data_IF_760923799557
#
_entry.id   IF_760923799557
#
_cell.length_a   1.000
_cell.length_b   1.000
_cell.length_c   1.000
_cell.angle_alpha   90.00
_cell.angle_beta   90.00
_cell.angle_gamma   90.00
#
_symmetry.space_group_name_H-M   'P 1'
#
loop_
_entity.id
_entity.type
_entity.pdbx_description
1 polymer ?
#
# COMPACT_ATOMS: atom_id res chain seq x y z
N UNK A 1 27.83 87.45 -31.39
CA UNK A 1 26.56 86.77 -32.19
C UNK A 1 27.27 85.87 -30.60
N UNK A 2 26.29 85.87 -29.60
CA UNK A 2 26.03 84.91 -28.12
C UNK A 2 24.46 84.34 -28.17
N UNK A 3 24.31 83.04 -29.11
CA UNK A 3 23.36 82.28 -29.16
C UNK A 3 23.31 81.69 -27.74
N UNK A 4 22.32 81.73 -26.87
CA UNK A 4 21.79 81.10 -25.61
C UNK A 4 21.76 79.79 -25.80
N UNK A 5 21.94 79.12 -25.23
CA UNK A 5 21.60 77.30 -24.98
C UNK A 5 21.62 76.47 -23.87
N UNK A 6 20.48 76.09 -23.59
CA UNK A 6 19.87 75.25 -22.36
C UNK A 6 20.74 74.07 -22.85
N UNK A 7 21.39 72.71 -22.21
CA UNK A 7 21.40 71.98 -22.32
C UNK A 7 20.57 70.53 -21.55
N UNK A 8 19.60 70.06 -22.38
CA UNK A 8 18.77 69.39 -21.70
C UNK A 8 19.63 67.97 -21.72
N UNK A 9 20.12 67.34 -20.09
CA UNK A 9 21.05 66.44 -19.69
C UNK A 9 19.87 64.90 -19.46
N UNK A 10 18.35 65.46 -19.16
CA UNK A 10 17.54 64.44 -19.20
C UNK A 10 16.21 65.07 -18.61
N UNK A 11 15.08 64.57 -19.35
CA UNK A 11 13.49 64.78 -19.90
C UNK A 11 12.97 63.10 -18.75
N UNK A 12 12.40 63.56 -17.52
CA UNK A 12 12.03 62.29 -17.20
C UNK A 12 10.16 63.05 -17.45
N UNK A 13 9.56 61.49 -18.12
CA UNK A 13 7.90 61.50 -18.08
C UNK A 13 7.79 61.54 -16.65
N UNK A 14 6.82 62.44 -16.50
CA UNK A 14 6.25 62.64 -15.48
C UNK A 14 4.60 61.97 -15.10
N UNK A 15 4.40 61.77 -16.25
CA UNK A 15 2.68 60.86 -16.51
C UNK A 15 2.90 60.87 -17.88
N UNK A 16 1.63 59.50 -17.90
CA UNK A 16 1.11 58.82 -18.89
C UNK A 16 -0.14 58.11 -18.49
N UNK A 17 -1.12 58.89 -18.93
CA UNK A 17 -2.01 58.50 -18.77
C UNK A 17 -2.73 57.70 -19.91
N UNK A 18 -2.77 56.13 -20.30
CA UNK A 18 -3.63 55.86 -21.49
C UNK A 18 -5.02 55.35 -20.96
N UNK A 19 -5.85 55.48 -21.90
CA UNK A 19 -7.48 55.08 -22.01
C UNK A 19 -7.82 54.42 -21.41
N UNK A 20 -8.73 54.22 -20.05
CA UNK A 20 -9.83 53.46 -19.19
C UNK A 20 -9.72 52.09 -20.11
N UNK A 21 -10.10 52.51 -21.40
CA UNK A 21 -10.69 50.55 -21.93
C UNK A 21 -9.12 50.00 -22.11
N UNK A 22 -7.85 50.74 -22.45
CA UNK A 22 -6.74 50.00 -22.48
C UNK A 22 -6.12 49.56 -21.09
N UNK A 23 -6.44 50.49 -20.16
CA UNK A 23 -6.03 50.31 -19.15
C UNK A 23 -6.77 49.01 -18.49
N UNK A 24 -7.87 48.58 -18.38
CA UNK A 24 -8.79 47.64 -18.27
C UNK A 24 -8.57 46.60 -18.86
N UNK A 25 -8.19 46.17 -20.00
CA UNK A 25 -8.11 45.09 -21.05
C UNK A 25 -6.67 44.90 -21.02
N UNK A 26 -5.00 45.70 -20.50
CA UNK A 26 -4.36 45.36 -20.21
C UNK A 26 -4.61 45.00 -18.63
N UNK A 27 -5.16 44.67 -17.41
CA UNK A 27 -5.29 44.00 -16.22
C UNK A 27 -6.08 43.05 -16.61
N UNK A 28 -6.52 42.75 -16.93
CA UNK A 28 -7.50 42.01 -17.40
C UNK A 28 -6.68 40.79 -17.70
N UNK A 29 -5.69 40.59 -19.38
CA UNK A 29 -4.91 40.03 -19.66
C UNK A 29 -3.85 39.55 -18.40
N UNK A 30 -3.13 41.22 -17.60
CA UNK A 30 -1.86 40.02 -16.71
C UNK A 30 -3.02 39.56 -15.88
N UNK A 31 -4.43 40.00 -15.29
CA UNK A 31 -4.87 38.89 -14.15
C UNK A 31 -5.00 37.60 -14.64
N UNK A 32 -5.67 37.36 -16.19
CA UNK A 32 -5.61 36.10 -16.71
C UNK A 32 -4.59 35.57 -16.91
N UNK A 33 -3.08 35.95 -17.21
CA UNK A 33 -1.85 35.12 -17.56
C UNK A 33 -1.17 34.81 -16.11
N UNK A 34 -1.55 35.59 -15.12
CA UNK A 34 -0.89 34.77 -13.65
C UNK A 34 -2.04 33.97 -12.99
N UNK A 35 -3.31 34.20 -13.69
CA UNK A 35 -4.44 33.15 -12.82
C UNK A 35 -4.28 31.65 -13.72
N UNK A 36 -3.56 31.64 -15.18
CA UNK A 36 -3.22 30.40 -15.49
C UNK A 36 -1.82 30.00 -15.34
N UNK A 37 -0.85 30.72 -14.97
CA UNK A 37 0.26 30.32 -14.60
C UNK A 37 0.19 29.53 -13.05
N UNK A 38 -0.89 30.33 -12.10
CA UNK A 38 -1.22 29.50 -11.04
C UNK A 38 -1.68 28.45 -10.71
N UNK A 39 -2.93 28.06 -11.77
CA UNK A 39 -3.40 26.97 -12.18
C UNK A 39 -2.68 25.94 -12.73
N UNK A 40 -1.70 26.34 -13.82
CA UNK A 40 -0.87 25.23 -14.25
C UNK A 40 -0.07 24.77 -12.78
N UNK A 41 0.96 25.62 -12.10
CA UNK A 41 1.57 25.55 -11.13
C UNK A 41 0.99 24.18 -10.09
N UNK A 42 -1.30 24.73 -9.55
CA UNK A 42 -1.87 23.94 -8.70
C UNK A 42 -1.65 22.73 -10.00
N UNK A 43 -2.09 22.62 -10.66
CA UNK A 43 -2.22 21.16 -11.26
C UNK A 43 -1.35 20.45 -11.34
N UNK A 44 0.04 20.75 -11.64
CA UNK A 44 1.07 20.32 -11.43
C UNK A 44 1.07 19.47 -10.32
N UNK A 45 1.28 20.56 -9.23
CA UNK A 45 1.33 20.43 -7.75
C UNK A 45 0.18 18.79 -7.47
N UNK A 46 -0.84 19.38 -7.82
CA UNK A 46 -1.66 17.91 -7.34
C UNK A 46 -1.46 16.59 -8.02
N UNK A 47 -1.34 16.72 -9.15
CA UNK A 47 -0.43 15.37 -9.73
C UNK A 47 0.88 14.73 -9.21
N UNK A 48 1.73 15.30 -9.07
CA UNK A 48 2.80 15.27 -8.12
C UNK A 48 2.38 14.39 -6.67
N UNK A 49 1.07 15.36 -5.81
CA UNK A 49 0.73 14.66 -4.92
C UNK A 49 -0.09 13.50 -5.09
N UNK A 50 -0.64 13.21 -5.93
CA UNK A 50 -1.13 11.66 -6.46
C UNK A 50 -0.43 10.44 -7.35
N UNK A 51 0.82 11.14 -7.51
CA UNK A 51 1.56 10.25 -7.66
C UNK A 51 2.23 9.49 -6.88
N UNK A 52 2.87 10.55 -5.67
CA UNK A 52 3.43 9.66 -4.73
C UNK A 52 2.40 9.03 -3.88
N UNK A 53 1.41 9.55 -3.81
CA UNK A 53 0.97 8.65 -3.25
C UNK A 53 0.47 7.50 -3.74
N UNK A 54 -0.09 7.16 -4.75
CA UNK A 54 0.01 5.89 -5.43
C UNK A 54 1.20 5.17 -5.66
N UNK A 55 2.75 5.40 -5.58
CA UNK A 55 3.79 5.17 -5.49
C UNK A 55 3.82 4.73 -4.16
N UNK A 56 3.65 5.40 -2.89
CA UNK A 56 3.62 4.75 -1.03
C UNK A 56 2.46 3.81 -1.02
N UNK A 57 1.16 3.66 -1.96
CA UNK A 57 0.79 2.58 -1.65
C UNK A 57 0.93 1.62 -2.05
N UNK A 58 2.02 1.67 -3.63
CA UNK A 58 1.85 0.54 -4.29
C UNK A 58 3.83 -0.17 -3.79
N UNK A 59 4.33 0.92 -2.93
CA UNK A 59 5.47 0.35 -2.06
C UNK A 59 5.29 -0.23 -0.68
N UNK A 60 4.28 0.13 0.05
CA UNK A 60 3.19 -0.11 0.83
C UNK A 60 2.86 -1.86 1.01
N UNK A 61 1.79 -2.05 -0.55
CA UNK A 61 1.52 -3.40 -0.61
C UNK A 61 3.00 -4.38 -0.53
N UNK A 62 3.48 -4.07 -1.51
CA UNK A 62 4.85 -4.29 -1.65
C UNK A 62 5.40 -5.06 -0.65
N UNK A 63 5.94 -3.53 0.33
CA UNK A 63 6.76 -4.25 1.55
C UNK A 63 5.56 -5.19 2.55
N UNK A 64 4.52 -4.87 2.77
CA UNK A 64 3.70 -6.05 3.32
C UNK A 64 3.66 -7.12 2.84
N UNK A 65 3.78 -7.38 1.64
CA UNK A 65 3.63 -8.39 0.79
C UNK A 65 4.91 -9.75 1.38
N UNK A 66 6.46 -8.36 1.10
CA UNK A 66 7.77 -9.46 1.73
C UNK A 66 7.57 -9.39 2.87
N UNK A 67 6.89 -8.65 4.07
CA UNK A 67 6.55 -8.92 5.29
C UNK A 67 5.82 -10.32 5.27
N UNK A 68 4.72 -10.60 4.70
CA UNK A 68 4.35 -11.78 4.75
C UNK A 68 4.88 -13.20 4.77
N UNK A 69 5.82 -12.83 3.01
CA UNK A 69 6.45 -13.90 2.57
C UNK A 69 7.79 -14.42 4.02
N UNK A 70 8.52 -13.10 4.22
CA UNK A 70 9.66 -13.59 5.48
C UNK A 70 8.82 -14.64 6.51
N UNK A 71 8.05 -14.03 6.97
CA UNK A 71 7.41 -14.69 7.95
C UNK A 71 7.29 -15.93 7.84
N UNK A 72 6.54 -16.05 6.43
CA UNK A 72 6.04 -17.95 6.46
C UNK A 72 7.30 -18.45 6.27
N UNK A 73 8.67 -17.84 5.74
CA UNK A 73 10.01 -18.57 5.56
C UNK A 73 10.36 -18.68 6.61
N UNK A 74 9.81 -17.87 8.15
CA UNK A 74 10.76 -17.95 9.22
C UNK A 74 9.96 -19.44 10.48
N UNK A 75 8.79 -19.30 9.63
CA UNK A 75 7.32 -19.97 10.01
C UNK A 75 8.12 -21.74 9.51
N UNK A 76 8.31 -21.94 8.79
CA UNK A 76 8.53 -22.95 7.96
C UNK A 76 9.81 -23.48 8.88
N UNK A 77 10.88 -22.21 8.58
CA UNK A 77 12.41 -22.90 9.18
C UNK A 77 12.35 -23.37 10.64
N UNK A 78 11.40 -22.31 11.30
CA UNK A 78 10.91 -22.78 12.92
C UNK A 78 10.44 -24.51 12.90
N UNK A 79 9.28 -24.72 12.13
CA UNK A 79 8.73 -25.83 12.29
C UNK A 79 9.71 -26.98 11.92
N UNK A 80 10.65 -26.79 10.37
CA UNK A 80 11.75 -27.96 10.64
C UNK A 80 12.49 -28.00 11.42
N UNK A 81 13.48 -26.93 12.02
CA UNK A 81 13.96 -27.21 13.57
C UNK A 81 13.23 -28.31 14.41
N UNK A 82 12.08 -27.67 14.75
CA UNK A 82 11.40 -28.21 15.95
C UNK A 82 10.88 -29.64 15.73
N UNK A 83 10.46 -29.90 14.54
CA UNK A 83 10.80 -31.62 13.78
C UNK A 83 12.30 -32.64 14.26
N UNK A 84 13.12 -31.51 13.30
CA UNK A 84 14.51 -32.31 13.59
C UNK A 84 14.84 -32.33 15.46
N UNK A 85 14.89 -31.33 16.11
CA UNK A 85 14.82 -31.81 17.15
C UNK A 85 13.99 -32.75 18.19
N UNK A 86 12.67 -32.59 17.50
CA UNK A 86 11.69 -33.92 18.26
C UNK A 86 12.30 -34.69 17.94
N UNK A 87 12.36 -35.42 16.94
CA UNK A 87 12.56 -36.86 16.42
C UNK A 87 13.98 -37.03 16.95
N UNK A 88 15.16 -36.08 17.06
CA UNK A 88 16.38 -36.90 17.58
C UNK A 88 16.24 -36.86 19.08
N UNK A 89 15.41 -36.27 20.06
CA UNK A 89 15.29 -36.09 21.44
C UNK A 89 14.55 -37.07 22.17
N UNK A 90 13.65 -38.11 20.95
CA UNK A 90 12.26 -38.67 21.69
C UNK A 90 12.34 -40.15 20.74
N UNK A 91 13.28 -41.24 21.50
CA UNK A 91 12.97 -42.41 20.50
C UNK A 91 11.84 -43.05 20.41
N UNK A 92 11.66 -43.30 18.62
CA UNK A 92 10.58 -43.75 18.37
C UNK A 92 9.23 -43.38 17.72
N UNK A 93 9.76 -41.77 17.86
CA UNK A 93 8.63 -40.87 16.84
C UNK A 93 9.22 -40.35 15.67
N UNK A 94 8.37 -40.95 14.73
CA UNK A 94 8.28 -40.56 13.24
C UNK A 94 8.17 -38.67 13.25
N UNK A 95 8.65 -38.60 12.02
CA UNK A 95 8.62 -37.03 11.39
C UNK A 95 6.92 -36.74 11.40
N UNK A 96 6.15 -38.10 10.78
CA UNK A 96 4.67 -38.11 10.80
C UNK A 96 3.92 -37.53 11.71
N UNK A 97 4.33 -38.66 12.98
CA UNK A 97 3.78 -38.13 14.42
C UNK A 97 3.81 -36.59 14.96
N UNK A 98 5.37 -35.71 14.76
CA UNK A 98 5.39 -34.80 15.29
C UNK A 98 4.53 -34.03 13.73
N UNK A 99 4.41 -34.09 12.79
CA UNK A 99 3.26 -33.48 11.78
C UNK A 99 1.69 -33.36 12.30
N UNK A 100 1.42 -34.48 12.43
CA UNK A 100 -0.04 -34.93 13.14
C UNK A 100 -0.30 -34.34 15.03
N UNK A 101 0.79 -34.44 15.19
CA UNK A 101 0.54 -33.20 16.73
C UNK A 101 0.56 -32.04 16.04
N UNK A 102 1.60 -31.34 15.37
CA UNK A 102 1.26 -30.04 14.82
C UNK A 102 -0.18 -29.60 14.50
N UNK A 103 -0.57 -30.54 13.81
CA UNK A 103 -1.83 -30.23 12.93
C UNK A 103 -2.93 -29.96 13.98
N UNK A 104 -2.88 -30.76 15.45
CA UNK A 104 -4.12 -30.60 16.12
C UNK A 104 -3.67 -29.23 17.13
N UNK A 105 -2.38 -28.72 17.40
CA UNK A 105 -2.19 -27.65 17.89
C UNK A 105 -3.05 -26.22 17.06
N UNK A 106 -2.44 -26.21 15.85
CA UNK A 106 -2.92 -25.59 14.93
C UNK A 106 -4.37 -25.73 15.33
N UNK A 107 -5.39 -26.64 14.71
CA UNK A 107 -6.72 -26.53 15.08
C UNK A 107 -7.28 -25.89 16.59
N UNK A 108 -6.02 -26.07 17.68
CA UNK A 108 -7.05 -25.49 18.61
C UNK A 108 -6.47 -23.73 18.84
N UNK A 109 -5.49 -23.54 18.40
CA UNK A 109 -4.94 -22.06 17.91
C UNK A 109 -6.13 -21.38 16.93
N UNK A 110 -6.18 -21.86 16.23
CA UNK A 110 -7.45 -21.54 15.06
C UNK A 110 -8.84 -21.37 16.12
N UNK A 111 -9.12 -22.45 16.54
CA UNK A 111 -10.04 -22.44 17.44
C UNK A 111 -10.50 -21.22 18.68
N UNK A 112 -8.86 -21.23 19.17
CA UNK A 112 -8.89 -20.12 19.96
C UNK A 112 -9.46 -18.81 19.64
N UNK A 113 -8.44 -18.50 18.06
CA UNK A 113 -8.54 -17.60 17.43
C UNK A 113 -9.90 -16.33 16.96
N UNK A 114 -10.71 -17.89 16.36
CA UNK A 114 -12.15 -17.44 16.23
C UNK A 114 -12.68 -17.11 17.32
N UNK A 115 -12.40 -17.88 18.71
CA UNK A 115 -13.03 -17.87 19.80
C UNK A 115 -12.97 -16.23 20.27
N UNK A 116 -11.86 -15.57 20.34
CA UNK A 116 -11.08 -14.57 20.51
C UNK A 116 -11.64 -13.33 20.04
N UNK A 117 -11.60 -13.74 18.48
CA UNK A 117 -12.83 -12.71 17.73
C UNK A 117 -13.97 -12.49 18.01
N UNK A 118 -14.13 -11.57 19.10
CA UNK A 118 -15.75 -11.33 19.25
C UNK A 118 -16.60 -10.67 18.25
N UNK A 119 -16.38 -10.56 16.81
CA UNK A 119 -17.74 -10.18 16.01
C UNK A 119 -18.13 -11.29 15.54
N UNK A 120 -19.25 -12.11 16.22
CA UNK A 120 -20.87 -12.46 15.95
C UNK A 120 -20.47 -13.20 14.79
N UNK A 121 -20.02 -14.63 14.81
CA UNK A 121 -20.29 -15.42 13.86
C UNK A 121 -20.27 -16.77 14.16
N UNK A 122 -21.33 -17.31 14.54
CA UNK A 122 -21.45 -18.89 15.14
C UNK A 122 -21.09 -19.54 14.08
N UNK A 123 -20.02 -19.85 14.43
CA UNK A 123 -19.02 -20.86 13.98
C UNK A 123 -19.53 -22.75 14.40
N UNK A 124 -20.26 -23.32 13.32
CA UNK A 124 -21.07 -24.52 13.67
C UNK A 124 -19.70 -25.69 13.47
N UNK A 125 -18.71 -26.28 14.43
CA UNK A 125 -17.66 -27.14 14.38
C UNK A 125 -18.69 -28.32 14.61
N UNK A 126 -18.94 -28.99 13.42
CA UNK A 126 -18.81 -30.68 13.60
C UNK A 126 -17.71 -31.50 14.24
N UNK A 127 -18.24 -31.79 15.52
CA UNK A 127 -17.00 -32.34 16.62
C UNK A 127 -16.98 -34.09 17.06
N UNK A 128 -17.18 -34.43 15.62
CA UNK A 128 -17.04 -35.96 15.39
C UNK A 128 -15.64 -36.79 15.62
N UNK A 129 -15.51 -37.54 15.93
CA UNK A 129 -14.18 -38.32 15.96
C UNK A 129 -13.60 -39.12 14.38
N UNK A 130 -14.75 -38.88 13.40
CA UNK A 130 -13.96 -38.78 12.28
C UNK A 130 -13.88 -37.42 11.36
N UNK A 131 -14.05 -36.20 11.89
CA UNK A 131 -14.26 -35.33 10.88
C UNK A 131 -12.46 -34.44 10.59
N UNK A 132 -11.90 -35.33 11.41
CA UNK A 132 -10.23 -35.08 10.74
C UNK A 132 -9.28 -35.79 9.75
N UNK A 133 -10.39 -36.90 9.77
CA UNK A 133 -10.13 -38.12 8.60
C UNK A 133 -11.24 -37.09 7.24
N UNK A 134 -12.01 -36.96 7.18
CA UNK A 134 -13.10 -36.77 6.54
C UNK A 134 -12.64 -35.53 5.48
N UNK A 135 -12.30 -34.19 6.59
CA UNK A 135 -11.29 -32.97 6.46
C UNK A 135 -10.04 -33.70 5.26
N UNK A 136 -9.36 -34.12 5.49
CA UNK A 136 -7.97 -34.54 5.07
C UNK A 136 -8.20 -35.69 3.35
N UNK A 137 -9.50 -36.04 3.55
CA UNK A 137 -9.98 -36.62 2.15
C UNK A 137 -10.45 -36.13 1.59
N UNK A 138 -11.25 -34.61 1.82
CA UNK A 138 -11.67 -33.79 1.44
C UNK A 138 -11.05 -32.83 0.35
N UNK A 139 -9.64 -31.99 1.34
CA UNK A 139 -8.55 -31.60 0.79
C UNK A 139 -7.80 -32.28 -0.65
N UNK A 140 -7.37 -33.56 0.20
CA UNK A 140 -7.16 -34.60 -1.27
C UNK A 140 -7.83 -34.68 -2.00
N UNK A 141 -8.75 -34.84 -2.29
CA UNK A 141 -9.94 -35.19 -3.27
C UNK A 141 -9.87 -33.91 -4.26
N UNK A 142 -10.03 -32.77 -3.97
CA UNK A 142 -9.92 -31.67 -3.91
C UNK A 142 -8.95 -31.24 -4.86
N UNK A 143 -7.17 -31.70 -4.24
CA UNK A 143 -6.38 -31.67 -4.97
C UNK A 143 -6.00 -32.70 -6.01
N UNK A 144 -6.74 -33.40 -5.93
CA UNK A 144 -6.92 -34.22 -7.10
C UNK A 144 -7.99 -34.20 -8.70
N UNK A 145 -8.53 -33.48 -8.12
CA UNK A 145 -9.73 -32.77 -9.30
C UNK A 145 -9.43 -31.77 -9.59
N UNK A 146 -8.72 -31.02 -9.17
CA UNK A 146 -7.92 -29.59 -9.56
C UNK A 146 -6.72 -29.89 -10.57
N UNK A 147 -6.21 -31.07 -10.84
CA UNK A 147 -5.14 -31.65 -11.70
C UNK A 147 -5.47 -32.52 -12.88
N UNK A 148 -7.24 -32.47 -12.91
CA UNK A 148 -7.84 -33.17 -13.77
C UNK A 148 -8.70 -32.68 -14.83
N UNK A 149 -8.42 -31.33 -14.70
CA UNK A 149 -8.97 -30.62 -15.79
C UNK A 149 -7.44 -29.97 -16.76
#
# INVERSE_FOLDING_TARGET
MSHYGFEIVQTLIVDIEPDERVKRAMNEINAAARMRVAANEKAEAEKILQIKRAEGDAESKYLAGLGIARQRQAIVDGLRDSVLAFSSNVPGTSSKDVMDMVLVTQYFDTMKEIGASSKTNSVFIPHGPGVVRDVASQIRDGFIQANVN
#
